data_IF_730164502269
#
_entry.id   IF_730164502269
#
_cell.length_a   1.000
_cell.length_b   1.000
_cell.length_c   1.000
_cell.angle_alpha   90.00
_cell.angle_beta   90.00
_cell.angle_gamma   90.00
#
_symmetry.space_group_name_H-M   'P 1'
#
loop_
_entity.id
_entity.type
_entity.pdbx_description
1 polymer ?
#
# COMPACT_ATOMS: atom_id res chain seq x y z
N UNK A 1 8.81 5.34 -22.97
CA UNK A 1 7.62 5.82 -21.49
C UNK A 1 9.29 4.91 -20.71
N UNK A 2 10.04 5.38 -20.00
CA UNK A 2 10.91 4.36 -19.12
C UNK A 2 10.37 4.28 -17.60
N UNK A 3 9.86 2.74 -17.65
CA UNK A 3 9.60 2.21 -16.26
C UNK A 3 10.50 2.47 -15.46
N UNK A 4 10.05 3.06 -14.23
CA UNK A 4 11.09 3.46 -12.99
C UNK A 4 10.49 2.22 -12.31
N UNK A 5 11.35 1.24 -12.50
CA UNK A 5 11.39 0.41 -11.20
C UNK A 5 11.72 0.59 -9.77
N UNK A 6 10.31 0.61 -8.84
CA UNK A 6 10.48 0.41 -7.17
C UNK A 6 10.90 -0.81 -7.22
N UNK A 7 12.40 -1.21 -6.81
CA UNK A 7 12.56 -2.66 -5.45
C UNK A 7 11.46 -3.40 -5.09
N UNK A 8 11.41 -4.51 -4.34
CA UNK A 8 10.37 -4.51 -3.46
C UNK A 8 10.22 -3.92 -2.61
N UNK A 9 8.70 -3.70 -2.09
CA UNK A 9 8.02 -3.12 -1.19
C UNK A 9 7.80 -3.84 -0.18
N UNK A 10 7.46 -3.36 1.12
CA UNK A 10 7.40 -4.19 2.62
C UNK A 10 6.27 -3.83 3.28
N UNK A 11 5.24 -4.77 3.26
CA UNK A 11 3.81 -4.08 3.14
C UNK A 11 3.07 -5.00 4.74
N UNK A 12 2.32 -4.37 5.31
CA UNK A 12 2.15 -4.96 6.86
C UNK A 12 0.50 -4.71 6.68
N UNK A 13 0.07 -5.65 6.34
CA UNK A 13 -2.18 -5.67 6.47
C UNK A 13 -2.19 -5.32 8.13
N UNK A 14 -2.95 -4.70 8.49
CA UNK A 14 -3.73 -4.56 9.79
C UNK A 14 -5.29 -3.90 9.34
N UNK A 15 -5.67 -4.11 10.46
CA UNK A 15 -7.35 -3.22 10.76
C UNK A 15 -7.21 -1.58 11.11
N UNK A 16 -5.85 -1.26 11.10
CA UNK A 16 -5.46 0.33 11.96
C UNK A 16 -4.63 0.88 11.09
N UNK A 17 -4.64 1.86 10.14
CA UNK A 17 -3.67 2.87 9.86
C UNK A 17 -2.39 3.15 10.62
N UNK A 18 -1.10 2.74 10.36
CA UNK A 18 -0.23 3.34 11.18
C UNK A 18 0.21 4.69 10.56
N UNK A 19 0.45 6.11 11.54
CA UNK A 19 0.45 7.05 10.65
C UNK A 19 1.52 7.81 11.26
N UNK A 20 2.50 7.00 12.30
CA UNK A 20 3.77 7.84 12.58
C UNK A 20 4.74 7.11 12.26
N UNK A 21 4.97 5.98 10.61
CA UNK A 21 5.88 5.30 11.21
C UNK A 21 6.41 5.16 9.60
N UNK A 22 7.01 6.46 8.89
CA UNK A 22 7.08 6.98 7.70
C UNK A 22 6.92 6.40 6.48
N UNK A 23 5.59 5.70 6.80
CA UNK A 23 5.03 4.88 5.50
C UNK A 23 3.96 5.23 4.57
N UNK A 24 3.53 4.39 3.57
CA UNK A 24 2.35 4.97 2.77
C UNK A 24 1.26 4.15 3.15
N UNK A 25 -0.06 4.79 3.81
CA UNK A 25 -0.99 3.65 4.34
C UNK A 25 -2.34 3.50 3.03
N UNK A 26 -2.68 2.31 2.24
CA UNK A 26 -3.39 2.10 1.64
C UNK A 26 -4.89 1.51 2.17
N UNK A 27 -5.89 2.15 2.46
CA UNK A 27 -6.66 1.97 3.46
C UNK A 27 -7.83 1.67 2.12
N UNK A 28 -8.17 0.31 2.59
CA UNK A 28 -9.87 -0.10 2.00
C UNK A 28 -11.06 0.07 2.99
N UNK A 29 -12.31 0.57 2.43
CA UNK A 29 -12.54 0.61 4.16
C UNK A 29 -14.19 0.69 3.60
N UNK A 30 -15.26 -0.15 3.56
CA UNK A 30 -16.52 -0.34 3.06
C UNK A 30 -17.65 -0.22 4.71
N UNK A 31 -18.77 -0.57 4.73
CA UNK A 31 -19.68 -0.59 6.06
C UNK A 31 -19.33 -1.76 7.18
N UNK A 32 -18.31 -2.49 6.29
CA UNK A 32 -18.04 -4.12 7.38
C UNK A 32 -16.96 -3.92 7.57
N UNK A 33 -16.22 -3.64 6.72
CA UNK A 33 -14.98 -4.14 6.98
C UNK A 33 -13.61 -2.67 6.79
N UNK A 34 -12.31 -2.94 7.49
CA UNK A 34 -11.06 -1.67 7.46
C UNK A 34 -10.07 -2.39 7.52
N UNK A 35 -9.65 -2.62 6.07
CA UNK A 35 -8.26 -2.91 6.19
C UNK A 35 -7.29 -1.56 5.82
N UNK A 36 -6.16 -2.15 6.02
CA UNK A 36 -4.68 -0.58 5.71
C UNK A 36 -3.58 -1.93 5.36
N UNK A 37 -3.40 -1.24 4.38
CA UNK A 37 -1.85 -1.94 3.89
C UNK A 37 -1.24 -0.73 4.56
N UNK A 38 0.13 -1.14 5.54
CA UNK A 38 0.99 0.24 5.65
C UNK A 38 2.26 -0.72 4.67
N UNK A 39 2.82 0.60 4.05
CA UNK A 39 3.69 0.02 2.97
C UNK A 39 5.08 0.72 3.10
N UNK A 40 5.97 0.47 3.11
CA UNK A 40 7.39 0.97 3.62
C UNK A 40 8.39 0.43 2.52
N UNK A 41 9.36 1.72 2.70
CA UNK A 41 10.61 1.45 1.70
C UNK A 41 11.57 0.95 2.20
N UNK A 42 11.64 -0.08 3.59
CA UNK A 42 12.31 -0.70 3.99
C UNK A 42 11.80 -1.48 4.68
N UNK A 43 12.33 -2.89 5.50
CA UNK A 43 11.44 -3.78 6.24
C UNK A 43 11.49 -3.14 7.50
N UNK A 44 10.26 -2.94 8.28
CA UNK A 44 9.84 -2.33 9.51
C UNK A 44 10.44 -3.52 10.78
N UNK A 45 9.91 -5.06 10.00
CA UNK A 45 9.86 -5.77 11.04
C UNK A 45 10.25 -7.29 10.41
N UNK A 46 10.03 -8.36 10.81
CA UNK A 46 10.54 -9.58 10.23
C UNK A 46 9.03 -10.34 10.18
N UNK A 47 7.48 -9.25 10.47
CA UNK A 47 6.72 -10.00 10.06
C UNK A 47 5.94 -9.54 8.05
N UNK A 48 6.84 -8.21 8.30
CA UNK A 48 6.72 -7.36 6.84
C UNK A 48 6.63 -8.75 5.68
N UNK A 49 5.17 -8.70 4.72
CA UNK A 49 5.03 -9.14 3.62
C UNK A 49 6.34 -8.72 2.82
N UNK A 50 7.09 -9.00 1.89
CA UNK A 50 8.01 -8.46 0.56
C UNK A 50 7.12 -8.82 -0.60
N UNK A 51 6.39 -7.68 -1.26
CA UNK A 51 6.11 -8.03 -2.65
C UNK A 51 6.69 -6.90 -3.53
N UNK A 52 6.38 -7.31 -5.06
CA UNK A 52 6.76 -5.77 -5.61
C UNK A 52 5.62 -5.13 -5.91
N UNK A 53 5.52 -3.78 -6.40
CA UNK A 53 4.67 -2.96 -6.72
C UNK A 53 3.89 -3.18 -7.71
N UNK A 54 3.94 -4.24 -8.77
CA UNK A 54 2.82 -4.72 -9.37
C UNK A 54 1.84 -5.46 -9.26
N UNK A 55 2.57 -6.57 -8.08
CA UNK A 55 1.75 -7.73 -7.40
C UNK A 55 0.45 -6.60 -6.08
N UNK A 56 1.25 -6.11 -5.33
CA UNK A 56 0.68 -5.48 -4.45
C UNK A 56 -0.65 -4.49 -5.04
N UNK A 57 -0.46 -3.57 -6.59
CA UNK A 57 -1.33 -3.38 -7.34
C UNK A 57 -2.31 -4.42 -7.40
N UNK A 58 -2.53 -5.22 -7.99
CA UNK A 58 -2.90 -6.17 -8.42
C UNK A 58 -4.05 -6.95 -7.15
N UNK A 59 -3.14 -7.02 -6.27
CA UNK A 59 -3.82 -7.05 -4.57
C UNK A 59 -5.09 -6.02 -4.50
N UNK A 60 -4.37 -5.06 -4.28
CA UNK A 60 -5.31 -3.97 -4.20
C UNK A 60 -6.13 -3.90 -5.09
N UNK A 61 -6.78 -3.85 -6.26
CA UNK A 61 -7.67 -4.13 -7.41
C UNK A 61 -8.29 -5.33 -7.02
N UNK A 62 -7.87 -6.69 -6.82
CA UNK A 62 -8.95 -7.61 -6.34
C UNK A 62 -9.82 -7.37 -5.15
N UNK A 63 -8.95 -6.88 -4.59
CA UNK A 63 -9.75 -6.45 -2.94
C UNK A 63 -10.84 -5.05 -3.16
N UNK A 64 -10.30 -3.79 -3.95
CA UNK A 64 -11.68 -2.92 -4.41
C UNK A 64 -12.61 -3.86 -4.74
N UNK A 65 -12.67 -4.59 -5.54
CA UNK A 65 -13.40 -5.57 -6.07
C UNK A 65 -14.46 -6.26 -5.12
N UNK A 66 -13.03 -7.40 -4.39
CA UNK A 66 -14.31 -7.94 -3.49
C UNK A 66 -15.25 -7.14 -2.68
N UNK A 67 -14.40 -6.18 -2.11
CA UNK A 67 -15.10 -5.48 -0.90
C UNK A 67 -16.14 -4.47 -1.30
N UNK A 68 -15.97 -4.31 -2.70
CA UNK A 68 -16.80 -3.16 -3.55
C UNK A 68 -16.42 -1.54 -2.93
N UNK A 69 -15.42 -1.38 -3.04
CA UNK A 69 -14.73 -0.21 -2.49
C UNK A 69 -13.61 0.23 -3.12
N UNK A 70 -13.26 1.49 -3.02
CA UNK A 70 -11.81 2.11 -3.67
C UNK A 70 -10.77 2.61 -2.65
N UNK A 71 -9.96 2.40 -2.95
CA UNK A 71 -8.44 2.26 -2.29
C UNK A 71 -8.15 3.87 -2.06
N UNK A 72 -7.66 3.86 -1.07
CA UNK A 72 -7.25 5.30 -0.74
C UNK A 72 -6.08 5.25 -0.17
N UNK A 73 -5.34 6.17 -0.67
CA UNK A 73 -3.16 6.42 -0.95
C UNK A 73 -3.35 7.58 0.49
N UNK A 74 -2.20 7.49 1.38
CA UNK A 74 -2.15 8.69 2.01
C UNK A 74 -0.59 8.39 2.38
N UNK A 75 0.43 9.52 2.38
CA UNK A 75 1.53 9.56 3.05
C UNK A 75 1.84 9.73 3.88
N UNK A 76 2.72 9.25 4.99
CA UNK A 76 3.23 9.83 6.16
C UNK A 76 4.64 9.76 6.63
N UNK A 77 5.23 9.29 5.23
CA UNK A 77 6.68 9.29 5.54
C UNK A 77 7.57 10.53 4.40
N UNK A 78 6.56 10.95 3.61
CA UNK A 78 7.10 11.90 2.36
C UNK A 78 7.83 10.94 1.48
N UNK A 79 7.06 9.63 0.98
CA UNK A 79 7.52 8.64 0.14
C UNK A 79 7.54 9.16 -1.29
N UNK A 80 7.30 10.17 -1.42
CA UNK A 80 6.66 10.94 -2.86
C UNK A 80 6.61 10.26 -3.87
N UNK A 81 8.00 9.58 -4.40
CA UNK A 81 7.76 8.31 -5.51
C UNK A 81 7.28 7.12 -5.59
N UNK A 82 7.11 6.45 -4.02
CA UNK A 82 6.82 5.39 -4.14
C UNK A 82 5.00 5.80 -4.16
N UNK A 83 4.69 7.06 -3.38
CA UNK A 83 3.32 7.06 -3.74
C UNK A 83 3.06 7.47 -5.32
N UNK A 84 4.04 8.16 -6.21
CA UNK A 84 3.21 8.32 -7.23
C UNK A 84 3.38 7.51 -8.03
N UNK A 85 4.15 6.09 -7.72
CA UNK A 85 4.20 4.72 -8.41
C UNK A 85 3.15 4.37 -8.16
N UNK A 86 2.50 4.01 -6.98
CA UNK A 86 1.60 3.55 -6.48
C UNK A 86 0.30 3.59 -7.39
N UNK A 87 0.47 5.18 -7.09
CA UNK A 87 -0.98 6.02 -7.79
C UNK A 87 -1.40 5.78 -9.18
N UNK A 88 -0.29 5.32 -9.66
CA UNK A 88 -0.21 5.45 -11.48
C UNK A 88 -0.59 3.78 -11.58
N UNK A 89 -0.23 2.90 -10.52
CA UNK A 89 -0.89 1.52 -10.63
C UNK A 89 -2.38 1.46 -10.26
N UNK A 90 -2.65 1.73 -9.22
CA UNK A 90 -4.24 1.36 -8.12
C UNK A 90 -4.81 2.46 -9.45
#
# INVERSE_FOLDING_TARGET
>A
MRKVTFGNVYVIPSDTAITDGGNLVISLVNARIQIHFNVFPYSPSREAITMNAEDLSMLIKNLEHLLNTTARIKDYGQNLLLRLVLERLI
#
